data_IF_551369354215
#
_entry.id   IF_551369354215
#
_cell.length_a   1.000
_cell.length_b   1.000
_cell.length_c   1.000
_cell.angle_alpha   90.00
_cell.angle_beta   90.00
_cell.angle_gamma   90.00
#
_symmetry.space_group_name_H-M   'P 1'
#
loop_
_entity.id
_entity.type
_entity.pdbx_description
1 polymer ?
#
# COMPACT_ATOMS: atom_id res chain seq x y z
N UNK A 1 -0.29 0.79 7.78
CA UNK A 1 1.38 0.33 8.40
C UNK A 1 1.58 -0.03 6.58
N UNK A 2 3.03 0.46 6.22
CA UNK A 2 2.88 1.04 5.16
C UNK A 2 4.28 -0.31 4.62
N UNK A 3 5.22 -0.21 5.92
CA UNK A 3 6.59 -0.52 6.20
C UNK A 3 6.43 -1.93 6.35
N UNK A 4 5.76 -2.71 5.82
CA UNK A 4 5.29 -4.45 6.10
C UNK A 4 5.12 -4.87 4.65
N UNK A 5 5.92 -5.85 4.05
CA UNK A 5 5.74 -6.51 2.86
C UNK A 5 6.10 -7.97 2.81
N UNK A 6 5.12 -8.48 1.97
CA UNK A 6 5.87 -9.83 1.73
C UNK A 6 6.65 -9.82 0.46
N UNK A 7 6.84 -9.93 0.15
CA UNK A 7 8.48 -10.41 -0.48
C UNK A 7 7.84 -11.36 -1.70
N UNK A 8 7.48 -12.04 -1.86
CA UNK A 8 6.50 -12.77 -2.82
C UNK A 8 5.57 -12.09 -3.89
N UNK A 9 5.36 -10.85 -3.25
CA UNK A 9 3.98 -9.85 -4.03
C UNK A 9 4.84 -9.40 -5.53
N UNK A 10 5.78 -9.11 -5.28
CA UNK A 10 6.36 -8.70 -7.10
C UNK A 10 7.16 -9.69 -7.85
N UNK A 11 7.56 -10.82 -6.95
CA UNK A 11 7.78 -11.96 -7.86
C UNK A 11 6.52 -12.77 -8.42
N UNK A 12 5.07 -12.78 -7.95
CA UNK A 12 3.90 -13.40 -8.24
C UNK A 12 3.19 -12.18 -9.31
N UNK A 13 3.32 -10.92 -8.79
CA UNK A 13 2.67 -9.76 -10.41
C UNK A 13 3.50 -10.06 -11.11
N UNK A 14 4.55 -9.78 -11.10
CA UNK A 14 5.40 -9.97 -12.77
C UNK A 14 5.52 -11.40 -13.25
N UNK A 15 5.22 -12.57 -12.72
CA UNK A 15 5.33 -13.88 -12.93
C UNK A 15 3.66 -13.83 -13.87
N UNK A 16 2.64 -13.16 -12.81
CA UNK A 16 1.32 -13.27 -13.45
C UNK A 16 1.04 -12.45 -14.74
N UNK A 17 1.68 -10.78 -14.54
CA UNK A 17 1.93 -10.37 -15.81
C UNK A 17 2.18 -10.64 -17.06
N UNK A 18 3.30 -11.61 -16.90
CA UNK A 18 4.10 -12.27 -17.76
C UNK A 18 3.36 -13.75 -18.69
N UNK A 19 2.32 -14.07 -17.69
CA UNK A 19 1.72 -15.37 -18.06
C UNK A 19 0.44 -15.19 -18.82
N UNK A 20 0.30 -13.97 -18.25
CA UNK A 20 -1.67 -13.60 -18.48
C UNK A 20 -1.57 -12.61 -19.84
N UNK A 21 -0.81 -11.56 -20.18
CA UNK A 21 -0.15 -11.00 -20.68
C UNK A 21 -1.49 -9.30 -19.96
N UNK A 22 -1.65 -9.51 -19.03
CA UNK A 22 -2.33 -8.44 -17.96
C UNK A 22 -1.67 -7.48 -17.57
N UNK A 23 -1.70 -6.15 -17.21
CA UNK A 23 -1.27 -5.43 -17.21
C UNK A 23 -1.61 -4.94 -15.78
N UNK A 24 -1.15 -4.24 -14.40
CA UNK A 24 -1.59 -3.47 -13.30
C UNK A 24 -1.82 -2.16 -13.53
N UNK A 25 -1.03 -1.88 -14.64
CA UNK A 25 -0.79 -0.62 -15.15
C UNK A 25 -2.50 0.13 -15.85
N UNK A 26 -3.20 -1.11 -16.22
CA UNK A 26 -4.40 -0.61 -16.62
C UNK A 26 -5.54 -1.41 -15.86
N UNK A 27 -6.53 0.18 -15.52
CA UNK A 27 -7.40 -0.11 -14.93
C UNK A 27 -8.58 -1.67 -14.96
N UNK A 28 -8.95 -1.56 -16.59
CA UNK A 28 -9.92 -2.52 -16.80
C UNK A 28 -9.56 -4.28 -16.19
N UNK A 29 -7.88 -4.66 -16.44
CA UNK A 29 -7.37 -5.61 -15.99
C UNK A 29 -6.92 -6.05 -14.50
N UNK A 30 -7.23 -4.64 -13.76
CA UNK A 30 -6.88 -4.92 -12.45
C UNK A 30 -7.79 -6.12 -11.76
N UNK A 31 -9.43 -6.07 -11.98
CA UNK A 31 -9.90 -7.31 -11.35
C UNK A 31 -9.42 -8.60 -11.06
N UNK A 32 -9.55 -9.14 -12.56
CA UNK A 32 -8.30 -10.20 -12.94
C UNK A 32 -6.81 -10.09 -12.17
N UNK A 33 -6.19 -9.54 -12.39
CA UNK A 33 -4.89 -9.40 -11.75
C UNK A 33 -4.51 -9.14 -10.60
N UNK A 34 -5.81 -9.16 -9.78
CA UNK A 34 -5.67 -8.76 -8.37
C UNK A 34 -6.17 -10.13 -7.66
N UNK A 35 -6.91 -10.86 -8.74
CA UNK A 35 -7.60 -12.15 -7.80
C UNK A 35 -6.67 -13.22 -8.73
N UNK A 36 -5.76 -13.31 -9.49
CA UNK A 36 -5.05 -14.52 -9.78
C UNK A 36 -3.75 -14.54 -8.60
N UNK A 37 -3.43 -12.95 -8.72
CA UNK A 37 -1.82 -12.91 -7.54
C UNK A 37 -2.59 -13.37 -5.97
N UNK A 38 -3.56 -12.56 -5.82
CA UNK A 38 -4.24 -13.00 -4.49
C UNK A 38 -4.18 -14.69 -3.84
N UNK A 39 -4.78 -15.23 -4.91
CA UNK A 39 -5.08 -17.09 -5.50
C UNK A 39 -3.47 -17.21 -5.01
N UNK A 40 -2.86 -17.06 -6.47
CA UNK A 40 -1.02 -17.53 -6.27
C UNK A 40 -0.34 -17.31 -4.62
N UNK A 41 -0.79 -16.00 -4.24
CA UNK A 41 0.11 -15.95 -3.02
C UNK A 41 -0.72 -16.41 -1.59
N UNK A 42 -2.26 -17.27 -1.41
CA UNK A 42 -2.57 -18.15 -0.66
C UNK A 42 -1.42 -19.51 -0.66
N UNK A 43 -1.12 -20.18 -1.65
CA UNK A 43 -0.46 -21.21 -2.27
C UNK A 43 0.79 -21.13 -1.63
N UNK A 44 1.56 -20.29 -1.51
CA UNK A 44 3.09 -19.46 -0.98
C UNK A 44 3.39 -19.31 0.28
N UNK A 45 4.24 -19.82 1.39
CA UNK A 45 4.18 -19.19 2.28
C UNK A 45 4.39 -17.60 2.94
N UNK A 46 4.46 -17.75 3.99
CA UNK A 46 3.98 -15.75 4.58
C UNK A 46 5.55 -15.47 4.53
N UNK A 47 6.07 -14.60 3.65
CA UNK A 47 7.31 -13.54 4.18
C UNK A 47 7.37 -12.33 3.93
N UNK A 48 7.36 -11.84 4.76
CA UNK A 48 7.02 -10.63 5.25
C UNK A 48 8.37 -9.82 6.19
N UNK A 49 8.88 -8.79 5.73
CA UNK A 49 9.96 -7.97 5.92
C UNK A 49 9.60 -6.62 5.96
N UNK A 50 10.20 -5.78 7.00
CA UNK A 50 10.27 -4.15 7.33
C UNK A 50 11.42 -3.39 7.25
N UNK A 51 12.46 -3.67 6.64
CA UNK A 51 13.79 -2.72 6.56
C UNK A 51 14.10 -2.82 4.89
N UNK A 52 14.70 -1.67 4.55
CA UNK A 52 15.54 -2.03 3.16
C UNK A 52 15.96 -3.34 2.83
N UNK A 53 16.78 -3.67 3.60
CA UNK A 53 18.35 -4.72 3.95
C UNK A 53 17.87 -6.03 3.88
N UNK A 54 16.46 -6.41 3.95
CA UNK A 54 15.96 -7.37 4.21
C UNK A 54 15.00 -7.71 3.67
N UNK A 55 14.40 -6.95 2.52
CA UNK A 55 13.56 -6.40 1.17
C UNK A 55 14.69 -6.84 0.05
N UNK A 56 16.21 -6.58 0.45
CA UNK A 56 17.29 -6.73 -1.03
C UNK A 56 17.64 -7.94 -1.04
N UNK A 57 18.10 -8.43 0.14
CA UNK A 57 18.39 -9.66 0.73
C UNK A 57 16.84 -11.01 0.40
N UNK A 58 15.98 -10.81 0.98
CA UNK A 58 15.12 -11.90 0.64
C UNK A 58 14.49 -11.87 -1.11
N UNK A 59 14.72 -10.19 -1.48
CA UNK A 59 14.15 -10.90 -2.59
C UNK A 59 14.82 -11.63 -4.03
N UNK A 60 15.85 -11.46 -3.90
CA UNK A 60 16.96 -12.55 -4.19
C UNK A 60 16.86 -13.98 -3.89
N UNK A 61 17.06 -14.14 -2.45
CA UNK A 61 16.66 -15.22 -2.11
C UNK A 61 15.17 -16.52 -3.05
N UNK A 62 14.03 -15.59 -2.56
CA UNK A 62 12.35 -16.01 -3.41
C UNK A 62 13.28 -16.36 -4.95
N UNK A 63 13.68 -14.74 -5.51
CA UNK A 63 14.18 -15.55 -6.94
C UNK A 63 14.56 -16.54 -7.14
N UNK A 64 16.00 -17.31 -6.39
CA UNK A 64 16.50 -18.19 -6.62
C UNK A 64 15.78 -19.16 -6.08
N UNK A 65 14.98 -19.50 -4.77
CA UNK A 65 14.80 -20.74 -3.77
C UNK A 65 13.12 -21.03 -4.47
N UNK A 66 12.59 -20.28 -5.00
CA UNK A 66 10.74 -20.39 -4.71
C UNK A 66 10.57 -19.85 -6.11
N UNK A 67 11.11 -19.56 -7.21
CA UNK A 67 10.85 -19.57 -8.99
C UNK A 67 9.78 -20.40 -9.59
N UNK A 68 10.35 -21.72 -9.39
CA UNK A 68 9.29 -23.03 -9.79
C UNK A 68 8.00 -23.16 -8.94
N UNK A 69 8.12 -22.90 -7.49
CA UNK A 69 7.14 -22.41 -6.77
C UNK A 69 5.78 -21.83 -7.20
N UNK A 70 6.30 -19.93 -7.24
CA UNK A 70 6.15 -19.52 -7.76
C UNK A 70 5.30 -20.01 -8.83
N UNK A 71 6.16 -19.88 -10.27
CA UNK A 71 5.49 -20.25 -11.51
C UNK A 71 4.22 -21.25 -11.21
N UNK A 72 4.43 -22.68 -10.10
CA UNK A 72 3.42 -23.41 -10.55
C UNK A 72 2.07 -22.92 -9.79
N UNK A 73 2.34 -22.09 -8.71
CA UNK A 73 0.96 -21.45 -7.88
C UNK A 73 0.52 -20.58 -8.80
N UNK A 74 0.96 -19.20 -10.17
CA UNK A 74 0.41 -18.59 -11.03
C UNK A 74 0.02 -19.84 -12.53
N UNK A 75 0.64 -20.90 -12.71
CA UNK A 75 -0.14 -21.40 -13.66
C UNK A 75 -1.31 -22.07 -12.93
N UNK A 76 -1.91 -23.07 -11.56
CA UNK A 76 -2.65 -22.99 -11.05
C UNK A 76 -3.62 -22.01 -11.22
N UNK A 77 -3.44 -20.85 -10.63
CA UNK A 77 -4.69 -19.80 -10.62
C UNK A 77 -5.00 -19.91 -11.67
N UNK A 78 -3.91 -19.43 -12.84
CA UNK A 78 -4.23 -19.23 -14.07
C UNK A 78 -5.32 -20.47 -14.89
N UNK A 79 -5.46 -21.65 -14.17
CA UNK A 79 -6.47 -22.54 -15.35
C UNK A 79 -7.39 -22.85 -13.58
N UNK A 80 -7.23 -22.43 -12.55
CA UNK A 80 -8.74 -22.71 -11.79
C UNK A 80 -9.29 -21.28 -11.45
N UNK A 81 -9.01 -19.91 -12.12
CA UNK A 81 -9.73 -19.11 -11.69
C UNK A 81 -10.50 -18.68 -13.27
N UNK A 82 -12.31 -18.78 -12.63
CA UNK A 82 -12.57 -18.02 -14.04
C UNK A 82 -13.25 -16.92 -12.86
N UNK A 83 -12.59 -15.60 -13.07
CA UNK A 83 -13.24 -14.42 -12.88
C UNK A 83 -14.68 -13.85 -13.42
N UNK A 84 -15.13 -13.69 -12.96
CA UNK A 84 -16.46 -13.35 -12.84
C UNK A 84 -15.96 -11.72 -13.56
N UNK A 85 -15.98 -11.23 -14.40
CA UNK A 85 -15.53 -10.10 -14.98
C UNK A 85 -16.46 -9.09 -14.88
N UNK A 86 -17.74 -9.31 -14.30
CA UNK A 86 -19.13 -8.47 -13.80
C UNK A 86 -18.85 -8.34 -12.41
N UNK A 87 -18.58 -9.03 -11.11
CA UNK A 87 -18.34 -8.96 -9.92
C UNK A 87 -17.69 -7.52 -9.54
N UNK A 88 -18.12 -6.59 -9.02
CA UNK A 88 -17.52 -5.45 -7.93
C UNK A 88 -17.00 -5.65 -7.14
N UNK A 89 -15.83 -6.00 -7.17
CA UNK A 89 -14.66 -5.89 -6.03
C UNK A 89 -14.48 -4.75 -5.21
N UNK A 90 -15.80 -4.95 -4.33
CA UNK A 90 -16.09 -3.90 -3.03
C UNK A 90 -15.05 -4.29 -1.79
N UNK A 91 -14.05 -3.50 -1.73
CA UNK A 91 -12.89 -3.72 -0.76
C UNK A 91 -13.19 -2.64 0.45
N UNK A 92 -13.85 -3.01 1.67
CA UNK A 92 -14.00 -2.04 2.68
C UNK A 92 -12.81 -1.27 2.92
N UNK A 93 -13.18 0.03 2.93
CA UNK A 93 -12.25 1.21 2.98
C UNK A 93 -11.53 1.47 3.78
N UNK A 94 -11.09 0.69 4.99
CA UNK A 94 -10.89 0.82 6.55
C UNK A 94 -9.60 -0.42 6.00
N UNK A 95 -9.60 -1.33 4.92
CA UNK A 95 -8.29 -2.08 4.57
C UNK A 95 -7.73 -1.30 3.60
N UNK A 96 -8.13 -0.31 2.70
CA UNK A 96 -7.78 0.18 1.99
C UNK A 96 -6.98 1.76 2.29
N UNK A 97 -6.76 2.20 3.23
CA UNK A 97 -6.68 2.90 4.39
C UNK A 97 -5.12 3.45 4.65
N UNK A 98 -4.32 3.43 3.24
CA UNK A 98 -3.34 3.66 2.89
C UNK A 98 -2.73 5.09 2.32
N UNK A 99 -1.57 5.75 2.27
CA UNK A 99 -1.04 6.68 1.68
C UNK A 99 -0.98 6.49 0.67
N UNK A 100 -0.30 5.43 0.07
CA UNK A 100 -0.43 5.04 -1.56
C UNK A 100 -1.92 5.13 -2.69
N UNK A 101 -2.65 4.36 -1.83
CA UNK A 101 -4.23 4.92 -2.07
C UNK A 101 -4.64 6.14 -2.48
N UNK A 102 -4.05 6.83 -1.66
CA UNK A 102 -4.50 8.50 -1.35
C UNK A 102 -3.75 8.99 -2.53
N UNK A 103 -2.37 8.60 -3.01
CA UNK A 103 -1.53 8.96 -3.97
C UNK A 103 -2.47 8.58 -5.37
N UNK A 104 -2.67 7.15 -5.09
CA UNK A 104 -3.44 6.84 -6.37
C UNK A 104 -4.91 7.38 -7.12
N UNK A 105 -5.64 7.89 -5.84
CA UNK A 105 -6.91 8.53 -6.00
C UNK A 105 -6.36 10.21 -7.16
N UNK A 106 -5.36 10.60 -6.25
CA UNK A 106 -4.68 11.90 -6.92
C UNK A 106 -4.23 11.59 -8.46
N UNK A 107 -3.53 10.69 -8.68
CA UNK A 107 -2.86 10.12 -10.13
C UNK A 107 -4.13 10.10 -11.08
N UNK A 108 -5.40 9.14 -10.60
CA UNK A 108 -6.40 8.55 -11.52
C UNK A 108 -7.14 9.95 -11.58
N UNK A 109 -7.34 11.04 -11.08
CA UNK A 109 -7.74 12.59 -10.94
C UNK A 109 -7.03 13.37 -11.72
N UNK A 110 -5.95 13.14 -12.17
CA UNK A 110 -4.86 13.97 -13.07
C UNK A 110 -4.38 13.59 -14.00
N UNK A 111 -5.06 12.00 -14.43
CA UNK A 111 -5.00 10.99 -15.73
C UNK A 111 -3.40 11.10 -15.73
N UNK A 112 -2.59 10.89 -14.50
CA UNK A 112 -0.84 10.85 -15.07
C UNK A 112 -0.71 9.46 -13.49
N UNK A 113 -0.48 8.30 -14.30
CA UNK A 113 -0.21 7.66 -13.12
C UNK A 113 1.58 7.31 -12.75
N UNK A 114 2.10 8.46 -13.10
CA UNK A 114 3.88 8.16 -12.92
C UNK A 114 3.62 9.10 -11.41
N UNK A 115 2.35 9.81 -11.20
CA UNK A 115 3.21 10.86 -9.62
C UNK A 115 3.67 10.37 -8.67
N UNK A 116 4.46 10.95 -8.43
CA UNK A 116 5.01 10.20 -7.22
C UNK A 116 4.46 11.54 -5.92
N UNK A 117 5.29 11.29 -4.39
CA UNK A 117 4.97 12.13 -3.67
C UNK A 117 5.44 13.46 -3.69
N UNK A 118 6.66 13.35 -4.14
CA UNK A 118 7.66 14.38 -4.47
C UNK A 118 6.79 15.31 -5.44
N UNK A 119 6.74 14.58 -6.82
CA UNK A 119 5.83 15.58 -7.39
C UNK A 119 4.41 16.47 -7.17
N UNK A 120 3.71 15.85 -6.20
CA UNK A 120 2.47 16.41 -5.99
C UNK A 120 2.19 17.76 -5.58
N UNK A 121 3.39 18.60 -4.85
CA UNK A 121 2.68 19.74 -4.21
C UNK A 121 2.78 20.62 -5.91
N UNK A 122 3.66 20.29 -6.30
CA UNK A 122 3.83 21.11 -8.33
C UNK A 122 2.54 20.40 -8.87
N UNK A 123 2.09 19.27 -8.71
CA UNK A 123 0.96 19.19 -9.77
C UNK A 123 -0.45 19.45 -9.16
N UNK A 124 0.01 20.07 -7.63
CA UNK A 124 -1.80 20.58 -7.47
C UNK A 124 -1.37 21.93 -7.56
N UNK A 125 -0.39 22.53 -7.88
CA UNK A 125 -0.21 24.32 -7.53
C UNK A 125 -0.63 24.61 -9.56
N UNK A 126 0.48 23.71 -10.09
CA UNK A 126 0.23 23.70 -11.82
C UNK A 126 -1.89 23.63 -12.30
N UNK A 127 -2.24 22.35 -11.65
CA UNK A 127 -3.69 21.99 -11.56
C UNK A 127 -4.72 23.84 -11.07
N UNK A 128 -4.23 23.98 -10.24
CA UNK A 128 -4.94 25.08 -9.14
C UNK A 128 -4.91 26.31 -10.68
N UNK A 129 -3.68 26.58 -11.13
CA UNK A 129 -3.49 27.27 -11.83
C UNK A 129 -4.45 27.27 -13.00
N UNK A 130 -3.94 25.90 -13.90
CA UNK A 130 -4.90 25.93 -14.86
C UNK A 130 -6.14 26.28 -14.37
N UNK A 131 -6.81 25.37 -13.85
CA UNK A 131 -8.12 25.77 -13.46
C UNK A 131 -8.77 27.19 -13.35
N UNK A 132 -7.69 28.17 -12.56
CA UNK A 132 -8.45 29.49 -12.46
C UNK A 132 -8.05 30.23 -14.11
N UNK A 133 -6.77 29.37 -14.66
CA UNK A 133 -6.99 30.62 -15.98
C UNK A 133 -7.98 30.21 -17.09
N UNK A 134 -8.64 28.70 -17.02
CA UNK A 134 -9.83 28.37 -17.74
C UNK A 134 -10.76 29.36 -17.06
N UNK A 135 -11.00 29.64 -15.67
CA UNK A 135 -12.10 30.43 -15.31
C UNK A 135 -12.11 32.05 -16.01
N UNK A 136 -10.67 32.29 -16.08
CA UNK A 136 -10.50 33.70 -16.80
C UNK A 136 -10.19 33.47 -18.35
N UNK A 137 -11.15 32.21 -18.94
CA UNK A 137 -10.90 32.39 -20.44
C UNK A 137 -9.96 31.91 -20.95
N UNK A 138 -8.99 31.78 -20.39
CA UNK A 138 -7.39 30.94 -20.90
C UNK A 138 -7.35 29.93 -21.10
N UNK A 139 -6.99 29.01 -22.30
CA UNK A 139 -6.87 27.79 -22.56
C UNK A 139 -5.94 26.96 -22.06
N UNK A 140 -5.26 27.14 -20.98
CA UNK A 140 -3.97 26.13 -20.85
C UNK A 140 -4.03 24.50 -20.20
N UNK A 141 -2.97 23.91 -21.08
CA UNK A 141 -2.86 22.54 -21.24
C UNK A 141 -2.04 22.13 -19.54
N UNK A 142 -2.96 21.00 -19.22
CA UNK A 142 -2.13 20.72 -18.17
C UNK A 142 -0.40 20.05 -18.54
N UNK A 143 0.05 20.39 -18.14
CA UNK A 143 1.60 19.90 -18.59
C UNK A 143 2.45 19.81 -17.03
N UNK A 144 2.90 18.67 -16.65
CA UNK A 144 3.82 17.87 -15.32
C UNK A 144 5.09 17.25 -15.81
N UNK A 145 6.09 17.79 -15.62
CA UNK A 145 7.10 17.65 -15.44
C UNK A 145 7.48 16.53 -14.39
N UNK A 146 7.78 15.46 -14.32
CA UNK A 146 7.58 14.33 -13.65
C UNK A 146 8.81 13.74 -13.11
N UNK A 147 8.59 13.50 -11.42
CA UNK A 147 10.20 12.18 -11.13
C UNK A 147 9.96 10.89 -11.76
N UNK A 148 11.08 10.08 -11.78
CA UNK A 148 11.28 9.06 -12.61
C UNK A 148 10.73 8.04 -11.96
N UNK A 149 10.13 6.87 -12.37
CA UNK A 149 9.36 5.59 -11.62
C UNK A 149 10.13 5.09 -11.44
N UNK A 150 11.01 4.81 -10.13
CA UNK A 150 11.89 3.50 -9.28
C UNK A 150 11.22 2.56 -9.33
N UNK A 151 12.10 1.12 -9.29
CA UNK A 151 11.56 0.10 -8.65
C UNK A 151 10.81 0.16 -7.45
N UNK A 152 11.22 0.57 -6.59
CA UNK A 152 10.58 1.08 -5.17
C UNK A 152 9.95 1.46 -5.05
N UNK A 153 9.34 2.33 -5.86
CA UNK A 153 7.76 3.28 -6.13
C UNK A 153 7.21 1.81 -6.19
N UNK A 154 6.94 1.44 -7.63
CA UNK A 154 6.37 0.23 -7.95
C UNK A 154 6.43 -0.70 -7.25
N UNK A 155 6.40 -1.57 -6.45
CA UNK A 155 6.96 -2.60 -4.65
C UNK A 155 5.74 -1.37 -4.03
N UNK A 156 6.19 -0.28 -3.84
CA UNK A 156 5.32 0.90 -2.65
C UNK A 156 3.81 1.02 -3.48
N UNK A 157 3.30 1.20 -4.49
CA UNK A 157 2.44 1.50 -5.25
C UNK A 157 1.20 0.01 -5.48
N UNK A 158 1.79 -0.62 -5.36
CA UNK A 158 1.17 -2.28 -5.69
C UNK A 158 0.18 -2.60 -4.93
N UNK A 159 -0.36 -2.40 -3.42
CA UNK A 159 -1.49 -2.46 -2.67
C UNK A 159 -2.36 -1.92 -3.23
N UNK A 160 -1.77 -0.81 -3.57
CA UNK A 160 -3.00 0.02 -3.71
C UNK A 160 -3.74 0.15 -5.01
N UNK A 161 -2.88 -0.53 -6.32
CA UNK A 161 -3.17 -0.77 -7.51
C UNK A 161 -3.67 -1.97 -7.67
N UNK A 162 -3.65 -3.13 -6.84
CA UNK A 162 -4.06 -4.44 -6.75
C UNK A 162 -5.40 -4.25 -6.03
N UNK A 163 -5.73 -3.54 -5.28
CA UNK A 163 -7.14 -3.71 -4.03
C UNK A 163 -6.98 -5.56 -3.41
N UNK A 164 -5.61 -5.64 -3.12
CA UNK A 164 -5.37 -7.29 -2.73
C UNK A 164 -5.18 -7.42 -1.28
N UNK A 165 -4.85 -7.85 0.13
CA UNK A 165 -4.52 -7.76 0.77
C UNK A 165 -4.44 -9.02 1.61
N UNK A 166 -4.16 -8.91 3.30
CA UNK A 166 -4.02 -10.09 3.74
C UNK A 166 -5.35 -10.07 4.81
N UNK A 167 -6.38 -10.78 4.99
CA UNK A 167 -7.37 -10.58 5.60
C UNK A 167 -6.81 -10.79 7.40
N UNK A 168 -5.98 -11.01 7.66
CA UNK A 168 -5.59 -10.95 8.88
C UNK A 168 -4.50 -10.02 9.45
N UNK A 169 -4.31 -8.97 8.42
CA UNK A 169 -3.37 -7.97 8.96
C UNK A 169 -3.49 -7.01 9.60
N UNK A 170 -5.21 -6.56 9.46
CA UNK A 170 -5.60 -5.08 10.70
C UNK A 170 -6.02 -5.64 11.75
N UNK A 171 -6.18 -7.25 11.71
CA UNK A 171 -6.55 -7.63 13.33
C UNK A 171 -4.99 -7.95 13.62
N UNK A 172 -4.09 -8.40 13.51
CA UNK A 172 -3.05 -8.64 13.64
C UNK A 172 -1.99 -7.03 14.45
N UNK A 173 -2.40 -6.06 13.39
CA UNK A 173 -1.94 -4.82 13.94
C UNK A 173 -2.65 -4.31 14.76
N UNK A 174 -3.84 -4.27 15.07
CA UNK A 174 -4.65 -3.81 16.42
C UNK A 174 -4.18 -4.75 17.57
N UNK A 175 -4.05 -5.95 17.43
CA UNK A 175 -3.78 -7.08 18.20
C UNK A 175 -2.39 -6.63 19.12
N UNK A 176 -1.10 -6.26 17.64
CA UNK A 176 0.14 -6.04 17.96
C UNK A 176 -0.25 -4.53 19.27
N UNK A 177 -0.46 -3.85 18.64
CA UNK A 177 -0.50 -2.01 19.09
C UNK A 177 -1.16 -2.19 20.58
N UNK A 178 -2.02 -2.94 20.65
CA UNK A 178 -2.73 -3.13 22.27
C UNK A 178 -1.58 -4.05 23.09
N UNK A 179 -1.23 -4.88 22.81
CA UNK A 179 -0.13 -5.54 23.46
C UNK A 179 1.06 -4.70 24.05
N UNK A 180 1.73 -4.02 22.97
CA UNK A 180 3.00 -3.42 22.79
C UNK A 180 2.69 -1.86 23.70
N UNK A 181 0.77 -1.53 24.17
CA UNK A 181 0.56 -0.43 24.68
C UNK A 181 0.40 -0.98 25.99
N UNK A 182 0.24 -1.63 26.47
CA UNK A 182 -0.41 -3.00 27.48
C UNK A 182 1.44 -2.75 28.55
N UNK A 183 2.26 -2.47 27.56
CA UNK A 183 3.88 -2.68 28.21
C UNK A 183 4.43 -1.89 28.80
N UNK A 184 5.30 -1.73 29.77
CA UNK A 184 5.80 -0.96 30.91
C UNK A 184 6.44 0.09 29.69
N UNK A 185 6.55 1.26 29.51
CA UNK A 185 7.00 2.66 28.76
C UNK A 185 8.65 2.80 28.42
N UNK A 186 9.76 2.37 29.34
CA UNK A 186 10.35 1.40 28.93
C UNK A 186 10.93 0.84 28.13
N UNK A 187 9.96 -0.38 27.88
CA UNK A 187 9.79 -1.39 26.97
C UNK A 187 9.53 -0.78 25.68
N UNK A 188 7.68 -0.95 26.14
CA UNK A 188 7.18 -0.62 24.55
C UNK A 188 7.17 0.59 23.70
N UNK A 189 8.28 1.55 23.90
CA UNK A 189 8.98 2.83 22.90
C UNK A 189 9.67 1.95 22.46
N UNK A 190 10.34 0.88 22.41
CA UNK A 190 11.48 0.57 21.79
C UNK A 190 11.09 -0.62 20.72
N UNK A 191 9.43 -0.97 20.82
CA UNK A 191 9.25 -2.48 19.59
C UNK A 191 8.77 -1.22 18.72
N UNK A 192 8.89 -1.79 17.63
CA UNK A 192 8.57 -1.54 16.18
C UNK A 192 7.04 -1.91 16.14
N UNK A 193 6.46 -1.61 15.97
CA UNK A 193 4.82 -2.16 15.79
C UNK A 193 4.88 -2.78 14.25
N UNK A 194 5.46 -2.52 13.19
CA UNK A 194 5.84 -3.27 11.76
C UNK A 194 6.52 -4.61 12.19
N UNK A 195 7.77 -4.35 12.97
CA UNK A 195 8.70 -5.57 13.02
C UNK A 195 7.67 -6.90 13.87
N UNK A 196 6.92 -6.77 14.71
CA UNK A 196 6.20 -7.63 15.63
C UNK A 196 5.21 -7.94 14.21
N UNK A 197 4.20 -7.45 13.56
CA UNK A 197 3.25 -7.41 12.75
C UNK A 197 3.90 -8.40 11.71
N UNK A 198 5.29 -7.94 11.20
CA UNK A 198 5.54 -9.08 10.28
C UNK A 198 6.36 -10.25 10.83
N UNK A 199 6.79 -10.47 11.87
CA UNK A 199 7.11 -11.90 12.36
C UNK A 199 5.63 -12.66 12.57
N UNK A 200 4.78 -11.46 13.19
CA UNK A 200 2.99 -12.28 13.61
C UNK A 200 2.53 -12.87 12.11
N UNK A 201 2.93 -12.60 11.13
CA UNK A 201 2.05 -13.25 9.86
C UNK A 201 3.01 -14.23 9.25
N UNK A 202 4.56 -14.70 9.52
CA UNK A 202 5.26 -15.00 8.86
C UNK A 202 4.63 -16.19 9.75
N UNK A 203 4.23 -16.26 10.35
CA UNK A 203 3.74 -17.61 11.49
C UNK A 203 2.27 -17.84 11.00
N UNK A 204 1.30 -17.05 10.41
CA UNK A 204 0.22 -17.07 10.02
C UNK A 204 0.38 -17.83 8.12
N UNK A 205 -0.75 -18.40 8.35
CA UNK A 205 -0.80 -18.68 6.75
C UNK A 205 -1.57 -17.44 5.94
N UNK A 206 -0.61 -17.41 4.73
CA UNK A 206 -1.45 -16.53 3.64
C UNK A 206 -2.54 -16.61 3.54
N UNK A 207 -3.55 -15.38 3.64
CA UNK A 207 -4.90 -15.26 3.55
C UNK A 207 -4.99 -14.15 2.33
N UNK A 208 -4.77 -14.05 1.49
CA UNK A 208 -4.55 -12.54 0.56
C UNK A 208 -6.42 -12.44 -0.20
N UNK A 209 -7.12 -11.66 0.18
CA UNK A 209 -8.75 -11.28 -0.52
C UNK A 209 -8.84 -10.37 -1.46
N UNK A 210 -9.12 -10.25 -2.07
CA UNK A 210 -9.52 -8.86 -2.84
C UNK A 210 -11.05 -7.95 -3.23
N UNK A 211 -11.59 -8.68 -2.43
CA UNK A 211 -13.19 -8.29 -2.30
C UNK A 211 -13.79 -8.55 -0.58
N UNK A 212 -14.65 -7.90 -0.47
CA UNK A 212 -15.31 -7.52 0.73
C UNK A 212 -16.10 -9.71 1.59
N UNK A 213 -16.57 -9.72 0.32
CA UNK A 213 -17.17 -11.39 0.59
C UNK A 213 -16.16 -12.52 0.81
N UNK A 214 -14.80 -12.53 0.33
CA UNK A 214 -13.70 -13.25 0.24
C UNK A 214 -13.00 -12.99 1.29
N UNK A 215 -12.80 -11.97 1.76
CA UNK A 215 -12.18 -10.95 3.47
C UNK A 215 -13.10 -12.06 4.39
N UNK A 216 -14.49 -11.41 4.29
CA UNK A 216 -14.82 -12.45 5.13
C UNK A 216 -15.24 -13.95 5.76
N UNK A 217 -15.33 -14.45 4.21
CA UNK A 217 -15.06 -15.70 4.28
C UNK A 217 -13.89 -16.32 5.22
N UNK A 218 -12.61 -15.97 4.39
CA UNK A 218 -11.36 -16.29 4.90
C UNK A 218 -11.20 -15.76 6.50
N UNK A 219 -11.74 -14.50 6.90
CA UNK A 219 -11.83 -13.93 8.62
C UNK A 219 -12.57 -15.10 9.39
N UNK A 220 -13.75 -15.72 8.68
CA UNK A 220 -14.61 -16.71 9.47
C UNK A 220 -13.97 -18.00 9.65
N UNK A 221 -13.20 -18.33 8.36
CA UNK A 221 -12.65 -19.88 8.60
C UNK A 221 -11.30 -19.63 9.74
N UNK A 222 -10.50 -18.70 9.32
CA UNK A 222 -9.40 -17.84 10.39
C UNK A 222 -9.96 -17.99 11.89
N UNK A 223 -10.91 -17.48 12.25
CA UNK A 223 -11.59 -17.62 13.85
C UNK A 223 -11.76 -18.84 14.06
N UNK A 224 -12.15 -19.78 13.63
CA UNK A 224 -12.29 -21.48 13.42
C UNK A 224 -11.06 -21.64 13.60
N UNK A 225 -10.12 -22.00 12.78
CA UNK A 225 -8.80 -22.34 12.99
C UNK A 225 -7.86 -22.06 13.42
N UNK A 226 -7.79 -20.52 13.63
CA UNK A 226 -6.57 -19.79 14.32
C UNK A 226 -6.68 -18.78 15.43
N UNK A 227 -7.89 -18.88 15.36
CA UNK A 227 -8.00 -17.61 16.57
C UNK A 227 -7.41 -17.95 18.07
N UNK A 228 -7.24 -18.70 18.03
CA UNK A 228 -6.25 -19.21 19.60
C UNK A 228 -4.89 -19.05 19.33
N UNK A 229 -4.70 -19.22 18.27
CA UNK A 229 -3.05 -19.25 17.86
C UNK A 229 -2.47 -17.88 17.51
N UNK A 230 -3.73 -16.80 17.07
CA UNK A 230 -3.17 -15.48 16.68
C UNK A 230 -2.76 -14.99 17.76
N UNK A 231 -3.08 -14.97 19.43
CA UNK A 231 -2.86 -14.13 20.05
C UNK A 231 -1.19 -14.73 20.80
N UNK A 232 -1.15 -16.47 20.41
CA UNK A 232 0.07 -16.70 20.81
C UNK A 232 0.95 -16.42 19.49
N UNK A 233 0.87 -16.12 18.50
CA UNK A 233 1.89 -16.23 17.21
C UNK A 233 2.35 -13.93 17.89
N UNK A 234 1.16 -13.67 18.04
CA UNK A 234 1.63 -12.27 18.52
C UNK A 234 2.55 -12.57 19.84
N UNK A 235 2.61 -12.56 20.63
CA UNK A 235 3.20 -13.11 21.98
C UNK A 235 4.54 -13.61 21.56
N UNK A 236 4.86 -14.39 20.86
CA UNK A 236 6.10 -15.33 20.28
C UNK A 236 6.62 -13.86 19.73
N UNK A 237 6.33 -13.36 18.71
CA UNK A 237 6.72 -12.37 17.76
C UNK A 237 6.92 -10.78 18.98
N UNK A 238 6.48 -10.58 20.05
CA UNK A 238 6.81 -9.70 20.98
C UNK A 238 8.11 -10.12 21.90
N UNK A 239 8.06 -10.88 22.08
CA UNK A 239 9.64 -11.82 22.72
C UNK A 239 10.70 -11.80 21.77
N UNK A 240 10.10 -12.06 20.89
CA UNK A 240 11.35 -12.00 19.68
C UNK A 240 12.26 -10.95 19.36
N UNK A 241 11.06 -9.69 18.86
CA UNK A 241 11.29 -8.11 18.52
C UNK A 241 11.84 -7.80 19.75
N UNK A 242 11.59 -8.29 20.93
CA UNK A 242 12.28 -7.86 22.71
C UNK A 242 13.69 -8.06 22.87
N UNK A 243 14.36 -9.56 21.96
CA UNK A 243 15.01 -9.85 22.33
C UNK A 243 16.04 -9.40 20.61
N UNK A 244 15.87 -8.99 19.12
CA UNK A 244 16.56 -8.56 18.49
C UNK A 244 16.86 -6.58 18.59
N UNK A 245 16.14 -5.92 19.33
CA UNK A 245 16.36 -4.48 20.29
C UNK A 245 17.33 -4.44 20.68
N UNK A 246 18.78 -4.77 21.23
CA UNK A 246 19.72 -5.06 21.80
C UNK A 246 20.89 -4.44 20.10
N UNK A 247 20.43 -4.56 18.43
CA UNK A 247 21.47 -4.88 17.71
C UNK A 247 20.61 -2.75 16.91
N UNK A 248 21.27 -2.82 16.82
CA UNK A 248 21.02 -1.21 15.80
C UNK A 248 19.98 -1.51 14.96
N UNK A 249 19.06 -1.09 14.59
CA UNK A 249 17.50 -1.12 13.54
C UNK A 249 17.62 -0.19 12.41
N UNK A 250 18.15 -1.39 11.92
CA UNK A 250 17.89 -0.52 9.89
C UNK A 250 16.38 0.09 9.49
N UNK A 251 16.82 1.39 9.08
CA UNK A 251 15.20 1.61 8.48
C UNK A 251 14.72 1.02 7.63
N UNK A 252 13.36 1.48 8.05
CA UNK A 252 11.90 0.76 7.66
C UNK A 252 12.01 0.98 6.52
N UNK A 253 11.49 -0.05 5.48
CA UNK A 253 10.67 0.15 4.38
C UNK A 253 10.18 1.31 3.67
N UNK A 254 10.70 1.50 2.63
CA UNK A 254 10.03 2.64 1.74
C UNK A 254 10.53 4.17 2.78
N UNK A 255 11.87 4.08 3.64
CA UNK A 255 11.97 5.04 3.96
C UNK A 255 12.00 6.59 3.75
N UNK A 256 12.50 6.56 2.17
CA UNK A 256 12.81 7.47 1.16
C UNK A 256 11.00 8.33 0.53
N UNK A 257 10.31 7.43 0.26
CA UNK A 257 9.17 7.48 0.06
C UNK A 257 8.30 8.10 0.88
N UNK A 258 8.46 7.46 2.37
CA UNK A 258 7.88 8.38 3.43
C UNK A 258 9.22 9.89 3.97
N UNK A 259 9.57 9.78 4.06
CA UNK A 259 10.02 11.24 3.42
C UNK A 259 9.92 12.67 2.60
N UNK A 260 9.72 11.74 1.59
CA UNK A 260 8.97 12.66 0.06
C UNK A 260 7.64 12.59 0.87
N UNK A 261 6.92 11.88 0.87
CA UNK A 261 5.60 12.22 1.61
C UNK A 261 5.40 13.49 2.33
N UNK A 262 6.16 13.11 3.58
CA UNK A 262 6.11 14.17 4.69
C UNK A 262 6.15 15.69 4.48
N UNK A 263 7.19 15.94 3.69
CA UNK A 263 7.76 16.56 2.36
C UNK A 263 6.62 17.32 1.78
N UNK A 264 6.27 16.80 1.16
CA UNK A 264 4.69 16.86 0.44
C UNK A 264 3.73 17.52 1.44
N UNK A 265 3.55 16.78 2.09
CA UNK A 265 2.32 17.35 3.00
C UNK A 265 2.77 18.55 3.60
N UNK A 266 3.85 18.84 3.96
CA UNK A 266 4.15 20.28 4.70
C UNK A 266 4.03 21.15 3.44
N UNK A 267 4.49 21.16 2.35
CA UNK A 267 4.31 22.13 1.20
C UNK A 267 2.95 22.63 0.83
N UNK A 268 1.62 21.00 0.75
CA UNK A 268 0.91 21.21 0.89
C UNK A 268 -0.18 22.13 1.98
N UNK A 269 -0.02 21.79 3.21
CA UNK A 269 -0.22 22.50 4.52
C UNK A 269 0.28 24.14 3.81
N UNK A 270 1.31 24.71 3.38
CA UNK A 270 1.70 26.03 3.10
C UNK A 270 0.53 26.53 2.06
N UNK A 271 0.74 25.83 0.69
CA UNK A 271 -0.32 26.23 -0.47
C UNK A 271 -1.66 26.44 -0.55
N UNK A 272 -2.27 25.29 0.82
CA UNK A 272 -3.60 25.33 0.86
C UNK A 272 -4.00 26.08 1.88
N UNK A 273 -3.01 26.65 2.75
CA UNK A 273 -3.02 27.17 4.03
C UNK A 273 -3.74 26.46 5.23
N UNK A 274 -3.36 25.27 5.09
CA UNK A 274 -4.48 24.24 5.66
C UNK A 274 -3.37 23.70 7.03
N UNK A 275 -3.28 23.78 7.89
CA UNK A 275 -2.27 23.40 8.74
C UNK A 275 -3.08 21.58 8.98
N UNK A 276 -3.94 21.14 8.83
CA UNK A 276 -4.58 19.97 9.04
C UNK A 276 -4.78 19.09 7.83
N UNK A 277 -4.09 19.62 7.04
CA UNK A 277 -3.65 18.23 5.82
C UNK A 277 -2.85 17.22 6.16
N UNK A 278 -2.99 16.04 5.76
CA UNK A 278 -2.64 15.01 5.98
C UNK A 278 -2.52 14.28 4.96
N UNK A 279 -2.12 12.78 4.50
CA UNK A 279 -2.41 12.14 3.58
C UNK A 279 -3.92 11.34 3.39
N UNK A 280 -4.72 11.40 4.41
CA UNK A 280 -5.83 11.19 4.72
C UNK A 280 -7.37 11.88 3.45
N UNK A 281 -6.88 12.78 4.31
CA UNK A 281 -7.76 14.23 3.70
C UNK A 281 -7.12 15.27 2.95
N UNK A 282 -5.86 15.29 2.34
CA UNK A 282 -5.54 16.28 1.44
C UNK A 282 -6.00 16.12 0.09
N UNK A 283 -6.50 14.72 -0.47
CA UNK A 283 -7.49 14.85 -1.90
C UNK A 283 -8.89 15.90 -1.82
N UNK A 284 -9.70 15.65 -0.48
CA UNK A 284 -10.51 16.05 -0.33
C UNK A 284 -10.67 17.73 -0.10
N UNK A 285 -8.98 18.26 0.22
CA UNK A 285 -8.45 19.20 0.72
C UNK A 285 -8.36 20.31 -0.99
N UNK A 286 -7.66 19.54 -1.73
CA UNK A 286 -7.52 19.47 -3.49
C UNK A 286 -8.64 19.63 -4.24
N UNK A 287 -9.78 18.83 -3.70
CA UNK A 287 -10.89 19.13 -4.37
C UNK A 287 -11.69 20.10 -3.96
N UNK A 288 -11.83 20.68 -2.78
CA UNK A 288 -12.50 22.18 -2.01
C UNK A 288 -11.23 23.49 -3.23
N UNK A 289 -10.64 23.44 -2.99
CA UNK A 289 -9.46 24.40 -3.78
C UNK A 289 -9.93 24.50 -5.44
N UNK A 290 -10.24 23.19 -5.63
CA UNK A 290 -9.93 23.35 -7.55
C UNK A 290 -11.68 23.81 -7.69
N UNK A 291 -12.65 23.66 -6.39
CA UNK A 291 -14.04 24.13 -6.56
C UNK A 291 -14.08 25.17 -6.79
N UNK A 292 -13.17 26.37 -5.85
CA UNK A 292 -13.14 27.35 -5.52
C UNK A 292 -12.53 27.95 -6.90
N UNK A 293 -11.21 27.56 -7.41
CA UNK A 293 -10.76 27.58 -8.72
C UNK A 293 -11.08 28.26 -10.13
N UNK A 294 -12.34 27.29 -10.00
CA UNK A 294 -13.73 26.93 -11.10
C UNK A 294 -13.97 28.01 -10.69
N UNK A 295 -14.42 28.92 -9.42
CA UNK A 295 -15.29 30.18 -8.93
C UNK A 295 -14.68 31.18 -9.22
N UNK A 296 -13.45 31.49 -9.62
CA UNK A 296 -12.56 32.65 -9.49
C UNK A 296 -11.91 32.72 -7.93
N UNK A 297 -12.36 31.97 -7.32
CA UNK A 297 -11.51 32.35 -5.66
C UNK A 297 -10.86 31.39 -5.42
N UNK A 298 -9.45 32.51 -5.18
CA UNK A 298 -7.86 32.10 -5.27
C UNK A 298 -7.92 31.42 -3.31
N UNK A 299 -8.13 30.41 -3.38
CA UNK A 299 -7.87 29.87 -1.79
C UNK A 299 -6.39 29.35 -1.49
N UNK A 300 -5.51 29.67 -2.25
CA UNK A 300 -4.14 29.01 -2.35
C UNK A 300 -3.23 30.04 -2.28
N UNK A 301 -1.92 29.78 -2.09
CA UNK A 301 -0.67 30.67 -2.40
C UNK A 301 0.08 29.84 -3.05
N UNK A 302 0.61 31.08 -4.09
CA UNK A 302 1.76 30.97 -4.92
C UNK A 302 2.96 30.45 -4.25
N UNK A 303 3.79 29.19 -4.44
CA UNK A 303 5.04 28.64 -3.79
C UNK A 303 5.93 29.17 -4.91
#
# INVERSE_FOLDING_TARGET
MESCRNVFWDAVVAEVERRSGLSVRVPSEQPKLSYLTAFALNQLPALYVTTDVEWEAQREHVELMFGKEITDAVRFALRSVVVDANRPAVVPAVELDIPARALLRLQLRLQHSGLTWRDVPVAVSTLLEVELSRFQGQDKPLVLEMGGDTPEWHTYMLPARLNCFHALRLLVTRLALQKIQALPSEIGRYIRLEDVVARTLNRLPSLYATDETSLEQLRRQAKFEIGSQLGFAVDAALKDTRKAFFQQQPPLLFHRLKEERKEAMQHLKQLLQNPQINWRNFNDAIEAAVFHAKQGRITWQRL
#
